data_IF_445823766528
#
_entry.id   IF_445823766528
#
_cell.length_a   1.000
_cell.length_b   1.000
_cell.length_c   1.000
_cell.angle_alpha   90.00
_cell.angle_beta   90.00
_cell.angle_gamma   90.00
#
_symmetry.space_group_name_H-M   'P 1'
#
loop_
_entity.id
_entity.type
_entity.pdbx_description
1 polymer ?
#
# COMPACT_ATOMS: atom_id res chain seq x y z
N UNK A 1 -5.11 22.17 -8.57
CA UNK A 1 -4.48 21.25 -9.23
C UNK A 1 -4.41 20.11 -8.32
N UNK A 2 -4.69 18.55 -8.25
CA UNK A 2 -4.59 18.11 -6.63
C UNK A 2 -2.62 17.90 -7.16
N UNK A 3 -2.34 17.79 -6.03
CA UNK A 3 -1.10 17.27 -5.80
C UNK A 3 -0.37 16.40 -6.03
N UNK A 4 1.16 16.19 -6.27
CA UNK A 4 1.66 14.92 -6.51
C UNK A 4 1.60 13.85 -5.44
N UNK A 5 1.50 14.56 -4.06
CA UNK A 5 1.30 13.30 -2.87
C UNK A 5 -0.43 13.00 -3.07
N UNK A 6 -1.72 13.87 -3.44
CA UNK A 6 -2.83 13.27 -3.49
C UNK A 6 -3.07 12.33 -4.55
N UNK A 7 -2.19 12.83 -5.89
CA UNK A 7 -2.11 11.43 -6.58
C UNK A 7 -1.79 10.03 -6.23
N UNK A 8 -0.50 10.14 -6.27
CA UNK A 8 0.28 8.91 -5.41
C UNK A 8 -0.65 8.25 -4.70
N UNK A 9 -1.04 8.79 -3.36
CA UNK A 9 -2.10 7.99 -2.49
C UNK A 9 -2.93 7.42 -3.21
N UNK A 10 -3.64 8.26 -4.38
CA UNK A 10 -4.94 7.65 -4.65
C UNK A 10 -4.20 6.62 -5.58
N UNK A 11 -3.40 6.76 -6.45
CA UNK A 11 -2.65 5.29 -7.35
C UNK A 11 -2.74 4.23 -5.95
N UNK A 12 -1.80 4.35 -4.96
CA UNK A 12 -1.24 3.20 -4.28
C UNK A 12 -2.64 2.92 -3.53
N UNK A 13 -3.41 3.82 -2.90
CA UNK A 13 -5.14 2.85 -2.48
C UNK A 13 -5.89 2.19 -3.59
N UNK A 14 -6.11 2.36 -4.18
CA UNK A 14 -7.06 1.37 -5.46
C UNK A 14 -6.66 -0.02 -6.11
N UNK A 15 -5.17 0.12 -6.07
CA UNK A 15 -4.98 -1.85 -6.01
C UNK A 15 -5.27 -2.67 -4.58
N UNK A 16 -4.79 -1.81 -3.71
CA UNK A 16 -5.00 -1.85 -2.20
C UNK A 16 -6.34 -2.87 -1.94
N UNK A 17 -7.21 -1.74 -2.43
CA UNK A 17 -8.58 -1.97 -2.50
C UNK A 17 -9.13 -2.98 -3.24
N UNK A 18 -8.84 -2.83 -4.67
CA UNK A 18 -8.93 -4.00 -5.42
C UNK A 18 -8.57 -5.84 -4.71
N UNK A 19 -7.00 -5.69 -4.03
CA UNK A 19 -6.64 -7.10 -3.60
C UNK A 19 -7.72 -7.50 -2.23
N UNK A 20 -7.90 -6.52 -1.82
CA UNK A 20 -8.71 -6.83 -0.49
C UNK A 20 -9.60 -7.14 -0.95
N UNK A 21 -10.99 -6.59 -1.68
CA UNK A 21 -12.23 -6.78 -2.46
C UNK A 21 -12.20 -8.24 -3.34
N UNK A 22 -10.94 -8.82 -3.70
CA UNK A 22 -10.49 -9.68 -4.31
C UNK A 22 -10.57 -11.30 -3.13
N UNK A 23 -10.03 -10.80 -2.14
CA UNK A 23 -9.75 -11.63 -1.08
C UNK A 23 -11.03 -11.97 -0.37
N UNK A 24 -12.11 -10.89 -0.75
CA UNK A 24 -13.54 -11.08 0.18
C UNK A 24 -14.96 -11.91 -0.98
N UNK A 25 -14.00 -11.71 -2.09
CA UNK A 25 -15.26 -12.20 -3.18
C UNK A 25 -14.70 -13.54 -3.50
N UNK A 26 -13.40 -13.71 -3.68
CA UNK A 26 -12.97 -15.62 -3.87
C UNK A 26 -11.23 -15.01 -3.49
N UNK A 27 -11.61 -15.86 -2.27
CA UNK A 27 -10.37 -16.22 -1.71
C UNK A 27 -9.21 -17.18 -2.42
N UNK A 28 -10.01 -17.90 -3.53
CA UNK A 28 -8.72 -18.62 -4.29
C UNK A 28 -8.27 -18.15 -5.12
N UNK A 29 -9.17 -17.27 -5.80
CA UNK A 29 -8.62 -16.23 -7.12
C UNK A 29 -6.97 -15.26 -6.13
N UNK A 30 -7.23 -14.81 -5.02
CA UNK A 30 -6.46 -14.14 -4.39
C UNK A 30 -5.50 -14.60 -3.89
N UNK A 31 -5.09 -16.48 -4.13
CA UNK A 31 -4.17 -16.96 -3.28
C UNK A 31 -4.27 -17.59 -2.07
N UNK A 32 -5.43 -17.30 -1.81
CA UNK A 32 -5.47 -18.01 -0.52
C UNK A 32 -6.59 -18.89 0.04
N UNK A 33 -6.35 -20.37 -1.25
CA UNK A 33 -7.04 -20.86 -1.70
C UNK A 33 -6.83 -22.35 -0.06
N UNK A 34 -5.40 -22.02 0.54
CA UNK A 34 -5.17 -22.92 1.83
C UNK A 34 -5.18 -22.36 2.79
N UNK A 35 -5.65 -20.97 3.53
CA UNK A 35 -5.72 -20.11 4.20
C UNK A 35 -7.34 -20.25 5.31
N UNK A 36 -7.32 -20.72 6.82
CA UNK A 36 -8.87 -20.35 6.81
C UNK A 36 -9.60 -19.08 6.57
N UNK A 37 -10.97 -19.11 6.03
CA UNK A 37 -11.68 -17.89 6.12
C UNK A 37 -11.34 -17.15 6.57
N UNK A 38 -11.20 -17.28 8.23
CA UNK A 38 -11.51 -15.90 9.27
C UNK A 38 -9.64 -15.74 8.91
N UNK A 39 -8.44 -15.50 8.94
CA UNK A 39 -7.66 -15.44 8.52
C UNK A 39 -7.65 -14.15 7.45
N UNK A 40 -8.09 -15.34 6.29
CA UNK A 40 -8.63 -14.83 4.55
C UNK A 40 -9.38 -12.94 4.68
N UNK A 41 -10.38 -13.19 5.32
CA UNK A 41 -11.18 -11.93 5.95
C UNK A 41 -10.72 -10.96 6.75
N UNK A 42 -9.56 -11.47 7.65
CA UNK A 42 -9.01 -10.23 8.44
C UNK A 42 -7.95 -9.42 7.85
N UNK A 43 -6.95 -10.36 6.60
CA UNK A 43 -6.24 -9.64 5.80
C UNK A 43 -6.84 -8.76 4.61
N UNK A 44 -8.02 -9.15 4.14
CA UNK A 44 -9.19 -8.49 3.74
C UNK A 44 -9.80 -7.37 3.92
N UNK A 45 -10.22 -7.25 5.03
CA UNK A 45 -10.88 -6.08 5.54
C UNK A 45 -9.54 -4.89 5.71
N UNK A 46 -8.69 -5.78 6.52
CA UNK A 46 -7.29 -4.95 6.83
C UNK A 46 -6.71 -4.21 5.33
N UNK A 47 -6.76 -4.99 4.39
CA UNK A 47 -6.47 -3.89 3.16
C UNK A 47 -7.32 -3.24 2.83
N UNK A 48 -8.38 -3.49 3.21
CA UNK A 48 -10.08 -2.16 2.21
C UNK A 48 -9.48 -1.62 3.32
N UNK A 49 -9.40 -1.58 4.66
CA UNK A 49 -9.17 -0.32 5.51
C UNK A 49 -8.04 0.41 5.64
N UNK A 50 -6.88 -0.08 5.13
CA UNK A 50 -5.41 0.25 4.65
C UNK A 50 -5.89 1.74 3.26
N UNK A 51 -6.73 0.76 1.96
CA UNK A 51 -7.03 1.63 1.13
C UNK A 51 -7.72 2.64 1.75
N UNK A 52 -8.94 2.36 2.45
CA UNK A 52 -9.85 3.72 2.89
C UNK A 52 -8.85 4.92 3.52
N UNK A 53 -7.94 4.83 4.00
CA UNK A 53 -6.81 5.63 4.95
C UNK A 53 -5.71 5.76 3.72
N UNK A 54 -5.79 5.34 3.17
CA UNK A 54 -4.76 6.24 1.36
C UNK A 54 -5.94 6.97 0.94
N UNK A 55 -7.01 6.73 0.68
CA UNK A 55 -7.75 7.61 -0.15
C UNK A 55 -8.56 8.95 0.33
N UNK A 56 -8.95 8.31 2.00
CA UNK A 56 -9.01 9.67 2.71
C UNK A 56 -7.71 10.56 2.70
N UNK A 57 -6.75 9.95 3.40
CA UNK A 57 -5.49 10.88 3.52
C UNK A 57 -4.80 11.66 2.28
N UNK A 58 -5.60 11.14 0.97
CA UNK A 58 -5.02 11.96 -0.61
C UNK A 58 -6.04 13.29 -0.41
N UNK A 59 -6.80 13.78 0.12
CA UNK A 59 -7.95 14.54 0.62
C UNK A 59 -7.65 15.61 1.48
N UNK A 60 -6.59 15.65 2.39
CA UNK A 60 -6.13 15.99 3.31
C UNK A 60 -5.10 17.06 3.46
N UNK A 61 -5.15 17.88 4.28
CA UNK A 61 -3.79 19.14 3.94
C UNK A 61 -2.44 18.37 3.82
N UNK A 62 -1.76 19.54 3.19
CA UNK A 62 0.20 18.86 2.88
C UNK A 62 0.15 18.05 3.80
N UNK A 63 0.56 18.92 5.07
CA UNK A 63 1.06 18.27 5.67
C UNK A 63 1.17 16.64 6.61
N UNK A 64 -0.64 16.74 6.69
CA UNK A 64 -0.64 15.43 6.59
C UNK A 64 -0.33 14.16 5.59
N UNK A 65 -0.68 14.78 4.67
CA UNK A 65 -0.16 13.47 3.52
C UNK A 65 1.36 13.23 3.63
N UNK A 66 2.26 14.52 3.59
CA UNK A 66 3.61 14.21 3.75
C UNK A 66 4.12 13.90 5.33
N UNK A 67 3.58 13.79 6.36
CA UNK A 67 3.35 12.89 7.38
C UNK A 67 3.27 11.18 7.17
N UNK A 68 2.17 11.02 6.54
CA UNK A 68 1.60 9.79 6.15
C UNK A 68 2.84 9.23 4.89
N UNK A 69 2.84 9.41 4.14
CA UNK A 69 4.04 9.41 2.85
C UNK A 69 5.36 9.17 4.00
N UNK A 70 5.81 9.63 4.94
CA UNK A 70 6.91 10.06 5.69
C UNK A 70 6.68 8.44 6.72
N UNK A 71 5.68 8.02 7.02
CA UNK A 71 5.49 6.66 8.20
C UNK A 71 5.20 5.75 7.26
N UNK A 72 4.99 5.52 6.20
CA UNK A 72 4.64 4.48 5.61
C UNK A 72 6.23 3.84 4.49
N UNK A 73 7.39 4.75 4.68
CA UNK A 73 8.54 4.18 4.33
C UNK A 73 9.10 3.67 4.55
N UNK A 74 9.50 3.63 5.79
CA UNK A 74 10.08 2.39 7.13
C UNK A 74 8.91 1.25 6.97
N UNK A 75 7.97 1.00 7.13
CA UNK A 75 6.78 0.38 6.64
C UNK A 75 7.16 -0.46 5.58
N UNK A 76 7.12 0.13 4.00
CA UNK A 76 7.67 -0.62 2.69
C UNK A 76 8.53 -1.05 3.07
N UNK A 77 10.10 -0.38 3.48
CA UNK A 77 10.80 -1.18 3.67
C UNK A 77 11.06 -2.43 4.67
N UNK A 78 10.20 -2.19 5.55
CA UNK A 78 10.05 -3.42 6.45
C UNK A 78 9.55 -4.70 5.86
N UNK A 79 8.25 -4.38 4.78
CA UNK A 79 7.61 -5.37 3.98
C UNK A 79 8.40 -6.01 3.04
N UNK A 80 9.21 -5.23 2.21
CA UNK A 80 10.09 -5.49 1.18
C UNK A 80 11.02 -6.34 1.69
N UNK A 81 11.78 -6.10 3.09
CA UNK A 81 12.83 -7.56 3.76
C UNK A 81 11.89 -8.61 4.43
N UNK A 82 10.45 -8.66 4.98
CA UNK A 82 10.07 -9.69 4.74
C UNK A 82 9.65 -10.54 3.76
N UNK A 83 9.10 -9.56 2.20
CA UNK A 83 8.92 -10.47 1.77
C UNK A 83 10.21 -11.32 0.82
N UNK A 84 11.28 -10.27 1.20
CA UNK A 84 12.54 -11.25 0.62
C UNK A 84 12.76 -12.48 1.01
N UNK A 85 12.40 -12.42 2.72
CA UNK A 85 12.68 -13.47 3.37
C UNK A 85 11.78 -14.88 3.03
N UNK A 86 10.81 -14.69 2.49
CA UNK A 86 9.72 -15.77 1.43
C UNK A 86 10.17 -16.20 -0.01
N UNK A 87 10.98 -15.39 -0.30
CA UNK A 87 11.89 -16.06 -1.45
C UNK A 87 10.93 -16.08 -2.80
N UNK A 88 10.69 -17.18 -3.52
CA UNK A 88 9.89 -17.44 -4.47
C UNK A 88 8.26 -16.90 -4.76
N UNK A 89 8.26 -17.29 -3.34
CA UNK A 89 6.61 -17.08 -3.50
C UNK A 89 6.24 -15.49 -3.25
N UNK A 90 7.04 -14.61 -2.87
CA UNK A 90 6.93 -13.52 -2.79
C UNK A 90 6.61 -12.57 -4.13
N UNK A 91 6.67 -13.47 -5.17
CA UNK A 91 6.35 -12.44 -6.36
C UNK A 91 6.44 -11.17 -6.97
N UNK A 92 8.06 -10.71 -6.92
CA UNK A 92 8.10 -9.10 -7.38
C UNK A 92 7.30 -8.39 -5.74
N UNK A 93 7.03 -8.53 -4.90
CA UNK A 93 6.67 -7.84 -3.55
C UNK A 93 7.75 -7.35 -3.35
N UNK A 94 9.09 -7.77 -2.38
CA UNK A 94 10.29 -6.67 -2.80
C UNK A 94 10.01 -5.66 -3.19
N UNK A 95 10.31 -5.94 -4.56
CA UNK A 95 10.71 -4.94 -5.52
C UNK A 95 9.42 -4.13 -5.29
N UNK A 96 8.40 -4.17 -5.17
CA UNK A 96 7.11 -2.99 -5.39
C UNK A 96 7.28 -2.23 -4.02
N UNK A 97 7.49 -2.63 -2.71
CA UNK A 97 7.67 -1.95 -1.60
C UNK A 97 8.83 -1.42 -1.49
N UNK A 98 10.18 -1.36 -2.13
CA UNK A 98 11.39 -0.56 -2.59
C UNK A 98 10.81 0.85 -3.28
N UNK A 99 10.28 0.50 -4.29
CA UNK A 99 10.19 1.29 -5.33
C UNK A 99 8.89 2.30 -5.10
N UNK A 100 8.01 1.82 -4.28
CA UNK A 100 7.26 2.56 -3.86
C UNK A 100 7.16 3.43 -2.53
N UNK A 101 8.58 3.24 -1.72
CA UNK A 101 9.49 3.73 -0.45
C UNK A 101 9.80 5.10 -1.64
N UNK A 102 10.91 4.55 -2.59
CA UNK A 102 11.74 5.99 -3.29
C UNK A 102 10.51 6.60 -3.69
N UNK A 103 10.00 6.43 -4.09
CA UNK A 103 8.95 7.37 -5.04
C UNK A 103 8.24 8.29 -3.88
N UNK A 104 7.83 7.88 -2.52
CA UNK A 104 7.63 8.90 -1.35
C UNK A 104 8.33 9.24 -1.29
N UNK A 105 9.58 8.97 -0.96
CA UNK A 105 11.01 9.72 -1.06
C UNK A 105 10.69 11.07 -1.70
N UNK A 106 10.56 10.86 -2.93
CA UNK A 106 10.74 11.45 -4.17
C UNK A 106 9.58 12.80 -4.34
N UNK A 107 8.60 12.20 -3.86
CA UNK A 107 6.95 13.18 -4.27
C UNK A 107 7.84 14.23 -2.71
N UNK A 108 8.15 13.59 -1.57
CA UNK A 108 8.49 14.29 -0.35
C UNK A 108 9.44 15.76 -0.73
N UNK A 109 10.37 14.89 -1.35
CA UNK A 109 11.72 15.81 -2.08
C UNK A 109 10.76 17.15 -2.80
N UNK A 110 10.47 16.44 -4.11
CA UNK A 110 9.44 16.96 -4.94
C UNK A 110 8.73 18.46 -5.05
N UNK A 111 7.81 18.05 -3.43
CA UNK A 111 6.89 18.86 -3.15
C UNK A 111 7.74 19.87 -2.27
N UNK A 112 8.78 19.82 -1.68
CA UNK A 112 9.69 20.57 -0.57
C UNK A 112 10.40 21.29 -1.46
N UNK A 113 10.26 21.29 -2.39
CA UNK A 113 11.22 22.43 -3.46
C UNK A 113 10.71 22.88 -4.45
N UNK A 114 8.86 22.69 -4.51
CA UNK A 114 8.37 23.12 -5.71
C UNK A 114 7.94 24.28 -4.89
#
# INVERSE_FOLDING_TARGET
MPSISSVLLVIQGLPIAGFGATILADQAKAGFADIPASVAHVIGFSSLSLSAVYLATAFQASRSRHHFLLTTIPLRLAAAYAFWRDGADARGAPLWDVINALISVGVLLYERTA
#
